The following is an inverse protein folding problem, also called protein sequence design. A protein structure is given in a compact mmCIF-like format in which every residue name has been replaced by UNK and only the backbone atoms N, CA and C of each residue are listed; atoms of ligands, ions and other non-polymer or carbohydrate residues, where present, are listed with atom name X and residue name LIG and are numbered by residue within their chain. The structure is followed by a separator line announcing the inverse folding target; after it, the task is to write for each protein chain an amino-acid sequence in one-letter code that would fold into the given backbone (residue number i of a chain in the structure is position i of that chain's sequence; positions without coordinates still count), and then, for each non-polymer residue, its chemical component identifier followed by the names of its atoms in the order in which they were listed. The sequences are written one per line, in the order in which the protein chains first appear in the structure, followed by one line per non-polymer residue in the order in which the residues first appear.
data_IF_510835964988
#
_entry.id   IF_510835964988
#
_cell.length_a   1.000
_cell.length_b   1.000
_cell.length_c   1.000
_cell.angle_alpha   90.00
_cell.angle_beta   90.00
_cell.angle_gamma   90.00
#
_symmetry.space_group_name_H-M   'P 1'
#
loop_
_entity.id
_entity.type
_entity.pdbx_description
1 polymer ?
#
# COMPACT_ATOMS: atom_id res chain seq x y z
N UNK A 1 11.97 -9.92 7.98
CA UNK A 1 12.43 -8.13 7.19
C UNK A 1 13.20 -8.11 5.91
N UNK A 2 13.04 -7.78 4.92
CA UNK A 2 13.42 -7.50 3.84
C UNK A 2 14.79 -6.84 3.67
N UNK A 3 16.31 -7.64 4.05
CA UNK A 3 17.17 -6.32 3.83
C UNK A 3 17.44 -5.35 2.79
N UNK A 4 17.21 -4.11 3.40
CA UNK A 4 17.51 -3.04 1.83
C UNK A 4 19.03 -2.01 1.82
N UNK A 5 19.56 -2.57 3.35
CA UNK A 5 20.69 -1.95 3.26
C UNK A 5 21.81 -1.68 2.40
N UNK A 6 22.19 -0.77 1.55
CA UNK A 6 23.07 -1.08 0.29
C UNK A 6 22.35 -1.11 -1.12
N UNK A 7 21.32 -1.45 -1.02
CA UNK A 7 20.40 -1.97 -2.48
C UNK A 7 19.99 -0.64 -2.89
N UNK A 8 20.53 -0.68 -4.41
CA UNK A 8 20.20 0.44 -5.31
C UNK A 8 18.69 -0.23 -5.36
N UNK A 9 17.52 0.91 -5.26
CA UNK A 9 16.01 0.82 -5.25
C UNK A 9 15.82 1.79 -6.03
N UNK A 10 14.96 1.50 -7.26
CA UNK A 10 13.84 2.36 -8.02
C UNK A 10 12.47 2.71 -7.12
N UNK A 11 12.53 4.10 -7.24
CA UNK A 11 10.97 4.23 -7.00
C UNK A 11 10.23 4.87 -8.17
N UNK A 12 8.77 4.30 -8.51
CA UNK A 12 7.98 5.42 -9.78
C UNK A 12 7.18 6.49 -9.24
N UNK A 13 7.15 7.26 -9.76
CA UNK A 13 6.10 8.60 -8.97
C UNK A 13 6.84 9.51 -8.19
N UNK A 14 6.78 10.51 -8.47
CA UNK A 14 6.84 11.70 -7.48
C UNK A 14 6.29 12.38 -6.59
N UNK A 15 4.53 11.75 -6.53
CA UNK A 15 4.48 12.65 -5.75
C UNK A 15 4.44 12.13 -4.26
N UNK A 16 3.52 12.28 -3.15
CA UNK A 16 3.63 12.17 -2.02
C UNK A 16 4.23 10.55 -1.74
N UNK A 17 3.51 9.62 -2.05
CA UNK A 17 3.95 8.26 -1.53
C UNK A 17 5.48 7.59 -2.13
N UNK A 18 5.89 8.33 -3.25
CA UNK A 18 6.76 7.97 -3.67
C UNK A 18 8.31 8.71 -3.09
N UNK A 19 8.05 9.79 -2.65
CA UNK A 19 9.02 10.95 -2.13
C UNK A 19 8.87 10.67 -0.73
N UNK A 20 7.79 9.91 -0.36
CA UNK A 20 8.03 9.31 1.32
C UNK A 20 8.78 8.42 1.44
N UNK A 21 8.41 7.48 0.47
CA UNK A 21 9.10 5.82 0.32
C UNK A 21 11.22 5.68 0.35
N UNK A 22 11.31 6.83 -1.05
CA UNK A 22 12.44 7.09 -1.47
C UNK A 22 13.28 7.68 0.04
N UNK A 23 12.46 8.55 1.13
CA UNK A 23 13.03 8.97 2.13
C UNK A 23 13.11 8.02 3.34
N UNK A 24 12.18 6.98 3.66
CA UNK A 24 11.87 5.80 4.32
C UNK A 24 13.31 4.94 3.75
N UNK A 25 13.02 4.50 2.67
CA UNK A 25 14.15 3.76 1.87
C UNK A 25 15.55 4.29 2.56
N UNK A 26 16.44 5.60 2.14
CA UNK A 26 17.49 6.60 2.57
C UNK A 26 17.47 5.75 4.17
N UNK A 27 16.61 6.43 5.05
CA UNK A 27 16.60 6.38 6.31
C UNK A 27 17.38 4.69 6.75
N UNK A 28 16.59 3.71 6.10
CA UNK A 28 17.07 2.31 6.11
C UNK A 28 18.39 1.99 5.62
N UNK A 29 19.18 3.35 5.00
CA UNK A 29 20.42 2.83 4.87
C UNK A 29 20.53 2.17 3.12
N UNK A 30 19.17 2.10 2.25
CA UNK A 30 19.37 2.03 0.53
C UNK A 30 19.73 3.00 0.10
N UNK A 31 19.97 3.14 -1.14
CA UNK A 31 20.71 3.90 -2.42
C UNK A 31 18.89 3.92 -2.95
N UNK A 32 18.27 4.59 -2.51
CA UNK A 32 17.23 5.31 -3.80
C UNK A 32 17.49 5.76 -5.05
N UNK A 33 16.79 5.82 -5.88
CA UNK A 33 16.78 6.33 -7.02
C UNK A 33 15.34 6.56 -7.51
N UNK A 34 14.59 8.04 -7.11
CA UNK A 34 13.28 8.14 -8.38
C UNK A 34 12.97 8.84 -9.32
N UNK A 35 12.09 8.16 -9.89
CA UNK A 35 11.62 8.60 -11.20
C UNK A 35 10.57 8.84 -11.75
N UNK A 36 10.18 9.94 -12.52
CA UNK A 36 8.73 10.37 -12.89
C UNK A 36 8.86 10.28 -14.34
N UNK A 37 7.82 10.12 -14.98
CA UNK A 37 7.38 10.15 -16.62
C UNK A 37 7.07 11.93 -16.98
N UNK A 38 6.30 12.60 -15.68
CA UNK A 38 6.03 14.02 -15.35
C UNK A 38 6.97 14.44 -15.00
N UNK A 39 6.54 15.88 -15.13
CA UNK A 39 7.37 16.93 -13.87
C UNK A 39 7.09 16.59 -12.33
N UNK A 40 8.15 16.92 -11.74
CA UNK A 40 8.08 16.88 -10.49
C UNK A 40 7.89 18.33 -10.13
N UNK A 41 6.87 18.56 -9.15
CA UNK A 41 6.12 19.16 -8.49
C UNK A 41 7.87 20.07 -7.53
N UNK A 42 7.87 21.66 -7.24
CA UNK A 42 9.14 21.87 -6.95
C UNK A 42 8.79 21.80 -5.24
N UNK A 43 7.89 21.34 -4.83
CA UNK A 43 8.04 21.26 -3.25
C UNK A 43 8.67 19.79 -2.67
N UNK A 44 8.18 18.46 -3.85
CA UNK A 44 8.83 17.50 -3.66
C UNK A 44 10.14 17.48 -4.38
N UNK A 45 10.87 17.64 -5.27
CA UNK A 45 11.99 18.29 -5.93
C UNK A 45 13.06 18.62 -4.61
N UNK A 46 12.77 19.80 -4.35
CA UNK A 46 13.23 20.48 -2.82
C UNK A 46 13.16 19.45 -1.79
N UNK A 47 12.46 18.65 -1.65
CA UNK A 47 12.21 17.69 -0.42
C UNK A 47 13.34 16.74 -0.78
N UNK A 48 13.35 16.21 -1.67
CA UNK A 48 14.06 14.90 -2.53
C UNK A 48 15.79 15.15 -2.02
N UNK A 49 15.73 17.02 -3.20
CA UNK A 49 17.42 17.71 -3.30
C UNK A 49 17.96 18.10 -1.41
N UNK A 50 16.98 18.32 -0.16
CA UNK A 50 17.15 18.46 0.67
C UNK A 50 17.85 17.03 1.60
N UNK A 51 17.12 15.88 1.26
CA UNK A 51 17.61 14.40 1.73
C UNK A 51 18.54 13.81 1.03
N UNK A 52 19.19 14.97 0.09
CA UNK A 52 19.90 14.46 -0.77
C UNK A 52 20.01 12.57 -1.65
N UNK A 53 18.70 13.01 -2.32
CA UNK A 53 18.30 11.92 -2.87
C UNK A 53 18.21 12.12 -4.54
N UNK A 54 18.87 11.00 -4.80
CA UNK A 54 19.08 11.45 -6.35
C UNK A 54 17.60 11.30 -7.18
N UNK A 55 16.87 12.13 -8.19
CA UNK A 55 15.70 11.98 -9.19
C UNK A 55 15.75 12.25 -10.43
N UNK A 56 14.76 12.29 -11.00
CA UNK A 56 14.82 12.50 -13.12
C UNK A 56 13.23 12.76 -12.81
N UNK A 57 12.93 13.28 -13.78
CA UNK A 57 11.63 13.91 -14.46
C UNK A 57 11.57 13.56 -15.52
N UNK A 58 10.06 14.04 -16.29
CA UNK A 58 10.08 13.97 -17.83
C UNK A 58 10.21 12.92 -18.36
N UNK A 59 11.30 11.58 -17.55
CA UNK A 59 11.68 10.49 -18.58
C UNK A 59 11.62 8.86 -17.54
N UNK A 60 12.23 8.02 -17.63
CA UNK A 60 12.33 7.18 -17.49
C UNK A 60 13.74 6.26 -18.03
N UNK A 61 15.22 6.78 -17.46
CA UNK A 61 16.08 6.44 -17.87
C UNK A 61 16.57 5.03 -17.26
N UNK A 62 17.98 4.42 -18.74
CA UNK A 62 18.40 3.33 -18.10
C UNK A 62 18.26 2.89 -16.61
N UNK A 63 19.01 4.34 -16.18
CA UNK A 63 19.31 3.89 -14.23
C UNK A 63 18.24 3.85 -13.83
N UNK A 64 17.12 3.85 -13.96
CA UNK A 64 15.73 3.26 -13.78
C UNK A 64 15.52 2.21 -13.72
N UNK A 65 15.78 1.47 -14.71
CA UNK A 65 15.56 -0.02 -15.13
C UNK A 65 16.68 -0.68 -14.16
N UNK A 66 17.82 -0.10 -13.37
CA UNK A 66 18.83 -0.76 -13.20
C UNK A 66 18.62 -1.35 -11.63
N UNK A 67 17.67 -0.80 -10.63
CA UNK A 67 17.18 -1.12 -9.13
C UNK A 67 16.92 -2.80 -9.06
N UNK A 68 17.67 -3.06 -7.78
CA UNK A 68 16.78 -4.72 -7.05
C UNK A 68 15.64 -5.07 -7.61
N UNK A 69 14.91 -3.81 -6.90
CA UNK A 69 13.20 -3.76 -6.90
C UNK A 69 12.66 -2.59 -6.98
N UNK A 70 11.83 -2.41 -7.49
CA UNK A 70 10.56 -1.56 -7.92
C UNK A 70 9.53 -1.03 -6.89
N UNK A 71 9.75 -0.12 -6.21
CA UNK A 71 8.47 0.63 -6.06
C UNK A 71 7.73 1.52 -6.56
N UNK A 72 6.77 1.11 -6.51
CA UNK A 72 5.45 2.08 -7.26
C UNK A 72 4.43 2.76 -6.52
N UNK A 73 4.40 3.84 -6.86
CA UNK A 73 3.39 4.59 -6.10
C UNK A 73 2.10 4.35 -7.06
N UNK A 74 0.71 4.57 -6.42
CA UNK A 74 -0.71 4.24 -6.74
C UNK A 74 -0.60 4.67 -7.83
N UNK A 75 -0.51 5.92 -8.16
CA UNK A 75 -0.48 7.09 -9.47
C UNK A 75 -0.03 6.14 -10.84
N UNK A 76 0.91 5.12 -10.65
CA UNK A 76 1.79 4.70 -11.73
C UNK A 76 1.37 3.13 -12.21
N UNK A 77 0.74 3.10 -13.42
CA UNK A 77 0.38 2.13 -13.97
C UNK A 77 1.08 0.49 -13.90
N UNK A 78 0.91 -0.55 -13.33
CA UNK A 78 1.50 -1.59 -13.85
C UNK A 78 1.15 -1.99 -15.25
N UNK A 79 0.75 -1.22 -16.18
CA UNK A 79 1.05 -1.38 -17.36
C UNK A 79 2.56 -0.14 -17.68
N UNK A 80 2.93 0.78 -17.13
CA UNK A 80 3.56 1.79 -17.43
C UNK A 80 4.93 1.10 -18.10
N UNK A 81 5.67 1.98 -18.91
CA UNK A 81 7.16 1.41 -19.68
C UNK A 81 7.91 1.09 -18.51
N UNK A 82 8.28 1.63 -17.02
CA UNK A 82 8.81 1.43 -15.81
C UNK A 82 8.19 0.11 -15.42
N UNK A 83 7.67 -0.42 -15.25
CA UNK A 83 6.64 -1.37 -14.56
C UNK A 83 7.04 -2.84 -15.55
N UNK A 84 6.57 -2.50 -16.64
CA UNK A 84 6.35 -4.03 -17.54
C UNK A 84 8.12 -4.13 -17.54
N UNK A 85 9.12 -2.73 -17.93
CA UNK A 85 10.76 -3.56 -17.88
C UNK A 85 11.06 -4.29 -16.64
N UNK A 86 10.54 -4.02 -15.50
CA UNK A 86 10.74 -4.87 -13.93
C UNK A 86 10.08 -6.13 -14.28
N UNK A 87 9.20 -6.23 -14.46
CA UNK A 87 8.39 -7.62 -14.75
C UNK A 87 9.06 -8.38 -16.20
N UNK A 88 9.33 -7.84 -17.16
CA UNK A 88 10.21 -8.80 -17.79
C UNK A 88 11.45 -8.94 -17.87
N UNK A 89 12.25 -8.40 -16.95
CA UNK A 89 13.43 -8.43 -16.53
C UNK A 89 12.94 -9.26 -15.00
N UNK A 90 12.11 -10.11 -14.44
CA UNK A 90 11.90 -10.71 -13.34
C UNK A 90 12.11 -10.49 -12.47
N UNK A 91 11.66 -8.57 -12.01
CA UNK A 91 12.24 -8.12 -10.94
C UNK A 91 10.95 -7.75 -10.24
N UNK A 92 10.99 -8.18 -8.56
CA UNK A 92 9.99 -7.59 -8.11
C UNK A 92 9.32 -6.31 -8.21
N UNK A 93 8.30 -6.01 -8.26
CA UNK A 93 7.00 -4.93 -7.89
C UNK A 93 6.81 -4.58 -6.61
N UNK A 94 6.89 -3.54 -5.62
CA UNK A 94 6.03 -3.30 -4.41
C UNK A 94 5.78 -2.00 -4.41
N UNK A 95 4.23 -2.16 -3.82
CA UNK A 95 3.81 -0.85 -3.18
C UNK A 95 4.50 -0.12 -2.40
N UNK A 96 4.01 0.51 -1.78
CA UNK A 96 4.62 1.68 -0.58
C UNK A 96 4.45 1.20 0.52
N UNK A 97 3.04 0.73 0.96
CA UNK A 97 2.24 -0.23 2.04
C UNK A 97 2.98 -1.18 2.10
N UNK A 98 3.29 -2.04 1.04
CA UNK A 98 4.08 -3.21 1.16
C UNK A 98 5.56 -2.90 2.18
N UNK A 99 6.19 -1.81 1.20
CA UNK A 99 7.62 -1.32 1.19
C UNK A 99 7.73 -0.99 2.97
N UNK A 100 6.49 -0.44 3.26
CA UNK A 100 6.33 0.46 4.85
C UNK A 100 6.62 -0.61 5.49
N UNK A 101 5.40 -1.42 5.37
CA UNK A 101 5.02 -2.53 6.65
C UNK A 101 6.22 -3.23 6.99
N UNK A 102 7.47 -3.30 6.16
CA UNK A 102 8.87 -3.93 6.73
C UNK A 102 9.45 -3.60 7.77
N UNK A 103 9.04 -2.44 7.83
CA UNK A 103 9.42 -1.45 8.94
C UNK A 103 8.45 -0.92 9.94
N UNK A 104 7.62 -1.93 9.90
CA UNK A 104 6.27 -1.35 11.09
C UNK A 104 6.42 -2.30 12.40
N UNK A 105 6.27 -2.38 13.03
CA UNK A 105 6.25 -2.79 14.93
C UNK A 105 5.18 -3.11 15.25
N UNK A 106 3.69 -2.33 14.75
CA UNK A 106 2.68 -1.95 15.67
C UNK A 106 1.51 -3.21 14.68
N UNK A 107 0.62 -3.81 15.35
CA UNK A 107 -1.25 -4.13 14.51
C UNK A 107 -1.13 -3.16 13.46
N UNK A 108 -1.37 -3.91 12.10
CA UNK A 108 -2.19 -3.08 11.24
C UNK A 108 -3.75 -3.73 11.51
N UNK A 109 -4.29 -2.41 11.25
CA UNK A 109 -5.96 -2.65 10.62
C UNK A 109 -5.92 -1.57 9.51
N UNK A 110 -6.40 -2.62 8.09
CA UNK A 110 -5.89 -2.05 6.68
C UNK A 110 -8.00 -1.77 6.54
N UNK A 111 -7.86 -0.96 5.83
CA UNK A 111 -9.09 -0.91 5.37
C UNK A 111 -9.83 -0.54 4.07
N UNK A 112 -10.43 -1.02 3.54
CA UNK A 112 -10.33 -1.13 1.31
C UNK A 112 -11.99 -1.14 1.48
N UNK A 113 -12.03 -1.04 0.49
CA UNK A 113 -13.81 -0.83 -0.30
C UNK A 113 -13.78 0.07 -1.49
N UNK A 114 -14.25 0.20 -2.09
CA UNK A 114 -15.00 1.46 -3.29
C UNK A 114 -15.38 2.39 -2.73
N UNK A 115 -16.19 2.62 -1.74
CA UNK A 115 -16.47 4.28 -1.28
C UNK A 115 -16.31 3.59 0.35
N UNK A 116 -16.46 4.94 0.63
CA UNK A 116 -16.84 5.46 2.43
C UNK A 116 -15.16 4.85 3.39
N UNK A 117 -14.35 4.09 2.51
CA UNK A 117 -12.62 3.85 3.46
C UNK A 117 -12.17 5.10 4.52
N UNK A 118 -12.42 6.30 3.76
CA UNK A 118 -11.91 7.27 4.50
C UNK A 118 -13.00 7.91 5.83
N UNK A 119 -14.15 7.45 5.45
CA UNK A 119 -15.15 7.86 6.94
C UNK A 119 -14.85 6.99 7.60
N UNK A 120 -14.71 5.27 7.59
CA UNK A 120 -14.87 4.42 8.32
C UNK A 120 -13.38 4.75 9.03
N UNK A 121 -12.14 4.81 8.09
CA UNK A 121 -10.66 5.05 9.08
C UNK A 121 -10.78 6.75 10.24
N UNK A 122 -11.60 7.50 9.63
CA UNK A 122 -11.66 8.41 10.73
C UNK A 122 -12.30 8.15 11.92
N UNK A 123 -13.14 7.44 11.63
CA UNK A 123 -14.44 7.14 12.30
C UNK A 123 -13.95 6.11 13.32
N UNK A 124 -13.14 5.16 12.76
CA UNK A 124 -11.81 4.16 14.32
C UNK A 124 -10.83 5.69 14.42
N UNK A 125 -10.34 6.28 13.95
CA UNK A 125 -9.11 6.90 14.20
C UNK A 125 -10.25 7.97 15.69
N UNK A 126 -11.21 8.42 15.60
CA UNK A 126 -12.33 9.11 16.88
C UNK A 126 -11.87 7.83 17.52
N UNK A 127 -12.99 6.92 17.66
CA UNK A 127 -12.81 6.24 18.22
C UNK A 127 -11.60 5.39 19.33
N UNK A 128 -9.85 5.06 19.04
CA UNK A 128 -8.87 5.02 19.18
C UNK A 128 -9.01 6.10 20.08
N UNK A 129 -8.73 7.76 19.86
CA UNK A 129 -8.20 8.61 20.65
C UNK A 129 -9.43 9.03 21.46
N UNK A 130 -11.35 8.33 21.93
CA UNK A 130 -11.62 8.63 22.57
C UNK A 130 -11.39 7.14 23.70
N UNK A 131 -10.78 6.02 23.46
CA UNK A 131 -10.37 5.30 24.42
C UNK A 131 -9.05 5.68 24.77
N UNK A 132 -8.57 6.81 24.61
CA UNK A 132 -7.38 6.63 24.84
C UNK A 132 -5.91 6.04 24.25
N UNK A 133 -6.25 5.92 23.21
CA UNK A 133 -5.25 4.65 22.29
C UNK A 133 -4.78 5.35 21.11
N UNK A 134 -3.32 5.51 21.19
CA UNK A 134 -2.37 6.05 20.35
C UNK A 134 -2.27 5.43 19.05
N UNK A 135 -2.90 5.86 18.35
CA UNK A 135 -2.66 5.09 16.49
C UNK A 135 -2.34 5.78 15.53
N UNK A 136 -1.10 5.55 14.69
CA UNK A 136 -1.10 6.51 13.27
C UNK A 136 -2.35 6.15 12.44
N UNK A 137 -2.83 7.14 11.57
CA UNK A 137 -3.43 7.24 10.54
C UNK A 137 -2.74 7.33 9.09
N UNK A 138 -2.70 6.40 8.08
CA UNK A 138 -1.73 6.28 6.97
C UNK A 138 -2.57 6.35 6.01
N UNK A 139 -1.48 5.79 4.35
CA UNK A 139 -1.90 5.18 3.79
C UNK A 139 -2.32 6.07 2.37
N UNK A 140 -4.03 5.92 1.58
CA UNK A 140 -4.20 6.18 0.83
C UNK A 140 -5.09 7.69 1.27
N UNK A 141 -5.30 8.02 2.36
CA UNK A 141 -5.50 9.39 2.55
C UNK A 141 -4.37 10.02 3.68
N UNK A 142 -4.13 11.34 3.82
CA UNK A 142 -3.74 12.02 4.80
C UNK A 142 -2.00 11.57 4.69
N UNK A 143 -1.37 10.91 4.94
CA UNK A 143 -0.10 10.71 5.34
C UNK A 143 0.17 9.63 4.57
N UNK A 144 1.43 9.20 3.99
CA UNK A 144 1.95 8.11 2.94
C UNK A 144 2.49 7.11 4.57
N UNK A 145 2.23 5.90 4.38
CA UNK A 145 2.21 5.01 5.10
C UNK A 145 4.09 4.77 5.77
N UNK A 146 5.13 4.85 4.88
CA UNK A 146 6.64 5.58 4.66
C UNK A 146 6.59 6.68 5.84
N UNK A 147 5.89 7.65 6.29
CA UNK A 147 6.17 9.03 6.56
C UNK A 147 5.83 8.81 7.98
N UNK A 148 4.95 7.78 8.24
CA UNK A 148 4.14 7.86 9.81
C UNK A 148 5.41 6.30 9.97
N UNK A 149 5.33 4.97 9.91
CA UNK A 149 5.68 3.89 9.79
C UNK A 149 6.97 4.12 11.26
N UNK A 150 7.65 4.66 11.52
CA UNK A 150 9.09 5.19 12.04
C UNK A 150 7.96 5.17 13.75
N UNK A 151 6.62 5.85 13.71
CA UNK A 151 6.04 6.33 14.55
C UNK A 151 5.52 4.96 15.61
N UNK A 152 5.47 4.07 14.66
CA UNK A 152 4.68 2.60 15.05
C UNK A 152 5.14 1.84 16.17
N UNK A 153 6.34 2.16 16.81
CA UNK A 153 7.24 2.05 18.07
C UNK A 153 6.54 2.50 19.63
N UNK A 154 5.76 3.75 19.05
CA UNK A 154 4.91 4.13 19.78
C UNK A 154 3.45 3.73 20.06
N UNK A 155 2.79 4.03 18.74
CA UNK A 155 1.73 3.49 18.69
C UNK A 155 1.22 2.42 18.79
N UNK A 156 0.51 2.12 19.04
CA UNK A 156 -0.80 1.11 19.79
C UNK A 156 -1.23 0.09 18.23
N UNK A 157 -1.75 0.96 17.08
CA UNK A 157 -2.28 0.32 15.98
C UNK A 157 -1.80 1.41 14.69
N UNK A 158 -1.60 0.64 13.90
CA UNK A 158 -1.35 1.59 12.17
C UNK A 158 -2.62 1.29 11.47
N UNK A 159 -3.83 2.38 11.43
CA UNK A 159 -4.62 2.78 10.78
C UNK A 159 -4.34 2.85 9.21
N UNK A 160 -4.48 2.02 8.51
CA UNK A 160 -4.10 2.26 7.55
C UNK A 160 -5.89 2.07 6.17
N UNK A 161 -5.68 3.23 5.34
CA UNK A 161 -6.44 3.04 4.42
C UNK A 161 -6.02 2.85 3.08
N UNK A 162 -6.41 1.49 2.19
CA UNK A 162 -6.14 0.88 1.54
C UNK A 162 -6.84 0.74 0.21
N UNK A 163 -6.02 1.43 -1.40
CA UNK A 163 -6.57 1.31 -2.69
C UNK A 163 -6.45 -0.12 -2.90
N UNK A 164 -6.92 -0.41 -3.74
CA UNK A 164 -6.86 -1.43 -5.14
C UNK A 164 -5.58 -1.56 -5.30
N UNK A 165 -5.06 -0.70 -6.02
CA UNK A 165 -3.80 -0.48 -6.61
C UNK A 165 -2.67 -0.54 -5.81
N UNK A 166 -2.84 -0.21 -4.50
CA UNK A 166 -1.33 -0.58 -3.37
C UNK A 166 -1.57 -2.36 -3.44
N UNK A 167 -3.00 -2.50 -3.39
CA UNK A 167 -3.18 -4.58 -3.06
C UNK A 167 -2.40 -5.00 -4.41
N UNK A 168 -2.28 -4.23 -5.40
CA UNK A 168 -1.86 -5.08 -6.27
C UNK A 168 -0.41 -5.60 -6.32
N UNK A 169 0.21 -4.91 -5.47
CA UNK A 169 2.05 -4.85 -5.29
C UNK A 169 1.97 -5.35 -3.75
N UNK A 170 1.23 -5.94 -2.85
CA UNK A 170 1.70 -6.83 -2.02
C UNK A 170 2.33 -8.05 -2.09
N UNK A 171 3.21 -8.38 -1.03
CA UNK A 171 3.51 -9.96 -1.10
C UNK A 171 3.90 -9.93 -0.22
N UNK A 172 4.07 -9.32 1.63
CA UNK A 172 4.15 -10.09 3.06
C UNK A 172 3.32 -9.02 3.37
N UNK A 173 2.76 -8.07 2.82
CA UNK A 173 1.87 -7.34 3.96
C UNK A 173 0.65 -7.83 4.63
N UNK A 174 0.59 -7.77 5.96
CA UNK A 174 -0.41 -8.37 6.54
C UNK A 174 -0.68 -8.01 7.73
N UNK A 175 -2.17 -7.15 7.24
CA UNK A 175 -2.63 -6.54 8.82
C UNK A 175 -3.77 -7.65 9.41
N UNK A 176 -3.58 -7.66 11.21
CA UNK A 176 -4.29 -8.49 12.07
C UNK A 176 -5.66 -8.14 11.39
N UNK A 177 -6.22 -6.89 10.93
CA UNK A 177 -7.25 -6.58 10.98
C UNK A 177 -7.47 -6.23 9.54
N UNK A 178 -8.79 -7.05 8.53
CA UNK A 178 -8.61 -6.31 7.46
C UNK A 178 -10.50 -6.21 7.53
N UNK A 179 -10.76 -5.05 6.29
CA UNK A 179 -11.49 -4.68 6.50
C UNK A 179 -11.97 -4.38 4.86
N UNK A 180 -13.04 -4.51 4.70
CA UNK A 180 -13.80 -4.28 3.29
C UNK A 180 -15.38 -4.29 3.45
N UNK A 181 -15.42 -2.84 2.87
CA UNK A 181 -16.66 -1.85 3.57
C UNK A 181 -17.78 -2.40 1.94
N UNK A 182 -17.14 -2.60 1.03
CA UNK A 182 -18.13 -2.79 -0.59
C UNK A 182 -16.88 -2.65 -1.74
N UNK A 183 -17.94 -3.38 -2.53
CA UNK A 183 -17.29 -3.38 -3.89
C UNK A 183 -18.18 -3.29 -5.08
N UNK A 184 -18.00 -2.06 -5.52
CA UNK A 184 -18.80 -1.35 -6.58
C UNK A 184 -17.99 -1.07 -7.69
N UNK A 185 -18.28 -1.17 -9.07
CA UNK A 185 -17.43 -0.89 -10.31
C UNK A 185 -17.16 0.20 -10.42
N UNK A 186 -15.95 1.03 -9.81
CA UNK A 186 -14.79 1.93 -9.76
C UNK A 186 -13.62 1.66 -10.84
N UNK A 187 -12.77 2.61 -11.19
CA UNK A 187 -11.72 2.46 -12.21
C UNK A 187 -11.48 1.21 -12.41
N UNK A 188 -12.14 0.80 -13.68
CA UNK A 188 -12.46 -0.35 -13.94
C UNK A 188 -10.88 0.26 -15.63
N UNK A 189 -10.97 1.36 -15.77
CA UNK A 189 -10.16 1.37 -16.62
C UNK A 189 -8.71 0.66 -16.64
N UNK A 190 -8.36 0.72 -14.69
CA UNK A 190 -6.81 0.00 -14.46
C UNK A 190 -6.93 -1.22 -14.54
N UNK A 191 -7.99 -1.83 -15.09
CA UNK A 191 -8.34 -3.25 -14.66
C UNK A 191 -9.23 -4.01 -15.85
N UNK A 192 -8.59 -3.59 -17.18
CA UNK A 192 -9.44 -4.13 -18.49
C UNK A 192 -10.57 -4.08 -18.89
N UNK A 193 -11.25 -2.86 -18.08
CA UNK A 193 -12.94 -2.77 -17.62
C UNK A 193 -13.47 -3.96 -17.02
N UNK A 194 -12.27 -5.18 -16.31
CA UNK A 194 -12.78 -6.32 -15.56
C UNK A 194 -13.05 -6.34 -14.05
N UNK A 195 -14.35 -6.00 -13.77
CA UNK A 195 -15.06 -6.29 -12.89
C UNK A 195 -13.98 -7.29 -11.81
N UNK A 196 -14.11 -8.46 -11.93
CA UNK A 196 -13.78 -9.41 -11.43
C UNK A 196 -12.22 -9.35 -10.46
N UNK A 197 -11.72 -8.84 -11.70
CA UNK A 197 -10.00 -7.85 -11.75
C UNK A 197 -9.78 -7.25 -10.79
N UNK A 198 -10.61 -5.92 -10.39
CA UNK A 198 -10.62 -5.47 -9.68
C UNK A 198 -11.01 -5.51 -8.06
N UNK A 199 -12.18 -6.54 -7.76
CA UNK A 199 -12.38 -7.33 -6.81
C UNK A 199 -11.15 -8.09 -6.52
N UNK A 200 -10.80 -8.38 -6.97
CA UNK A 200 -9.88 -9.42 -6.98
C UNK A 200 -8.18 -8.98 -6.11
N UNK A 201 -8.51 -7.43 -6.69
CA UNK A 201 -7.32 -6.81 -6.57
C UNK A 201 -7.61 -6.49 -4.79
N UNK A 202 -8.96 -6.18 -4.43
CA UNK A 202 -9.61 -5.65 -3.05
C UNK A 202 -9.11 -7.06 -2.45
N UNK A 203 -9.69 -8.06 -2.46
CA UNK A 203 -9.16 -9.56 -1.59
C UNK A 203 -8.18 -9.66 -1.83
N UNK A 204 -6.91 -9.51 -2.12
CA UNK A 204 -5.60 -9.38 -1.72
C UNK A 204 -5.51 -8.91 -0.30
N UNK A 205 -5.90 -7.78 0.43
CA UNK A 205 -6.18 -7.09 2.07
C UNK A 205 -5.91 -8.71 3.36
N UNK A 206 -6.20 -9.74 2.35
CA UNK A 206 -6.54 -10.85 3.34
C UNK A 206 -5.76 -12.18 3.15
N UNK A 207 -4.62 -11.74 1.94
CA UNK A 207 -3.79 -12.77 1.03
C UNK A 207 -2.87 -13.63 1.91
N UNK A 208 -2.49 -12.82 3.06
CA UNK A 208 -1.39 -13.15 4.14
C UNK A 208 -2.07 -13.18 5.78
N UNK A 209 -2.92 -12.98 5.74
CA UNK A 209 -4.06 -13.17 6.88
C UNK A 209 -3.82 -14.84 7.58
N UNK A 210 -3.95 -15.06 8.89
CA UNK A 210 -3.74 -16.30 9.39
C UNK A 210 -5.26 -16.70 10.59
N UNK A 211 -5.54 -17.35 11.21
CA UNK A 211 -6.38 -18.05 12.14
C UNK A 211 -6.24 -16.93 12.98
N UNK A 212 -4.99 -16.08 13.44
CA UNK A 212 -4.56 -15.63 14.41
C UNK A 212 -4.96 -14.05 14.40
N UNK A 213 -5.60 -13.95 13.01
CA UNK A 213 -6.08 -12.55 12.45
C UNK A 213 -7.55 -12.09 12.15
N UNK A 214 -8.25 -10.70 12.10
CA UNK A 214 -9.46 -10.86 12.09
C UNK A 214 -10.33 -10.49 10.08
N UNK A 215 -11.18 -10.57 9.82
CA UNK A 215 -11.41 -10.35 8.67
C UNK A 215 -12.61 -9.98 8.65
N UNK A 216 -13.02 -8.77 8.54
CA UNK A 216 -14.58 -7.79 8.90
C UNK A 216 -14.62 -7.26 7.51
N UNK A 217 -16.03 -7.98 7.10
CA UNK A 217 -17.07 -7.45 6.15
C UNK A 217 -18.19 -7.15 5.94
N UNK A 218 -18.89 -6.63 4.83
CA UNK A 218 -19.78 -6.15 4.57
C UNK A 218 -20.69 -7.63 4.23
N UNK A 219 -21.81 -7.82 5.13
CA UNK A 219 -22.38 -9.02 5.01
C UNK A 219 -23.46 -8.78 3.55
N UNK A 220 -23.92 -7.33 3.54
CA UNK A 220 -25.15 -7.18 2.42
C UNK A 220 -24.46 -7.02 0.64
N UNK A 221 -23.47 -6.63 0.82
CA UNK A 221 -22.49 -7.05 -0.79
C UNK A 221 -22.78 -7.68 -0.76
N UNK A 222 -23.02 -8.35 -1.94
CA UNK A 222 -23.07 -10.02 -2.53
C UNK A 222 -21.40 -10.36 -3.06
N UNK A 223 -20.83 -9.54 -3.37
CA UNK A 223 -19.32 -9.54 -3.78
C UNK A 223 -18.53 -9.78 -2.93
N UNK A 224 -18.85 -9.12 -1.75
CA UNK A 224 -17.87 -9.34 -0.87
C UNK A 224 -18.34 -10.50 0.42
N UNK A 225 -19.62 -10.92 0.61
CA UNK A 225 -20.13 -11.60 1.13
C UNK A 225 -19.54 -13.09 0.11
N UNK A 226 -20.26 -13.13 -1.02
CA UNK A 226 -19.20 -14.55 -1.65
C UNK A 226 -18.27 -14.84 -1.80
N UNK A 227 -17.28 -13.67 -1.46
CA UNK A 227 -15.39 -14.06 -1.26
C UNK A 227 -15.40 -14.58 0.01
N UNK A 228 -16.20 -13.67 1.69
CA UNK A 228 -16.41 -14.22 2.62
C UNK A 228 -16.21 -15.84 2.93
N UNK A 229 -17.26 -16.57 2.25
CA UNK A 229 -17.74 -17.64 1.96
C UNK A 229 -16.40 -18.67 1.70
N UNK A 230 -16.25 -17.87 0.45
CA UNK A 230 -14.62 -18.87 0.27
C UNK A 230 -13.59 -18.84 1.16
N UNK A 231 -13.28 -17.50 1.45
CA UNK A 231 -12.08 -17.71 2.52
C UNK A 231 -12.37 -18.37 4.07
N UNK A 232 -13.50 -18.56 4.30
CA UNK A 232 -13.99 -19.33 5.62
C UNK A 232 -13.14 -20.67 5.40
N UNK A 233 -13.70 -21.00 4.34
CA UNK A 233 -12.92 -22.86 4.05
C UNK A 233 -11.08 -22.63 3.84
N UNK A 234 -10.49 -22.21 3.91
CA UNK A 234 -9.11 -22.04 4.10
C UNK A 234 -8.69 -23.03 5.64
N UNK A 235 -7.95 -23.56 5.07
CA UNK A 235 -7.68 -24.49 6.45
C UNK A 235 -7.10 -23.20 7.49
N UNK A 236 -6.64 -22.29 6.95
CA UNK A 236 -6.02 -21.71 7.61
C UNK A 236 -6.57 -19.77 7.88
N UNK A 237 -8.07 -19.59 7.40
CA UNK A 237 -8.79 -18.81 7.32
C UNK A 237 -8.53 -18.13 8.55
N UNK A 238 -8.80 -16.60 8.44
CA UNK A 238 -8.97 -15.41 9.58
C UNK A 238 -10.20 -15.71 10.15
N UNK A 239 -10.25 -14.91 11.38
CA UNK A 239 -11.73 -15.30 12.12
C UNK A 239 -12.47 -14.00 11.35
N UNK A 240 -13.65 -14.42 11.12
CA UNK A 240 -14.86 -13.85 10.36
C UNK A 240 -15.28 -13.00 10.96
N UNK A 241 -15.80 -11.72 10.75
CA UNK A 241 -16.43 -10.95 11.45
C UNK A 241 -17.64 -10.24 10.49
N UNK A 242 -18.96 -10.50 10.06
CA UNK A 242 -19.82 -9.75 9.79
C UNK A 242 -20.45 -8.85 9.90
N UNK A 243 -20.86 -7.37 8.94
CA UNK A 243 -21.68 -6.37 9.82
C UNK A 243 -23.08 -6.34 8.80
N UNK A 244 -23.75 -5.44 8.49
CA UNK A 244 -25.05 -5.13 7.62
C UNK A 244 -25.10 -3.72 8.37
#
# INVERSE_FOLDING_TARGET
MIDVKNKHITIAGAARSGVAAAILLKKKGAVPFLSDSGPVDDKFANKLRSESIEFEEKSHSERAMQGEFLVISPGVPTSSPIAQKYLTDQKSIFSEIEMASWFNRSPIVAVTGSNGKTTAVNWMHHTWKTAEKECIVAGNIGYAFSELVDQTEEANDALLEVSSFQLDHINTFHPAVAVILNITPDHLDRYDNDFEKYAASKFRITENQTSDDCFIYNADDATVSGFAKKLSKRENAPHMMAFS
#
